data_IF_737735225070
#
_entry.id   IF_737735225070
#
_cell.length_a   1.000
_cell.length_b   1.000
_cell.length_c   1.000
_cell.angle_alpha   90.00
_cell.angle_beta   90.00
_cell.angle_gamma   90.00
#
_symmetry.space_group_name_H-M   'P 1'
#
loop_
_entity.id
_entity.type
_entity.pdbx_description
1 polymer ?
#
# COMPACT_ATOMS: atom_id res chain seq x y z
N UNK A 1 -33.48 4.77 -17.96
CA UNK A 1 -33.69 3.34 -17.60
C UNK A 1 -32.85 3.53 -16.47
N UNK A 2 -33.10 2.79 -15.11
CA UNK A 2 -32.26 2.67 -14.42
C UNK A 2 -30.20 1.85 -14.52
N UNK A 3 -29.44 2.28 -14.17
CA UNK A 3 -28.36 1.67 -14.10
C UNK A 3 -28.26 0.82 -13.10
N UNK A 4 -27.97 -0.31 -14.04
CA UNK A 4 -27.55 -2.07 -13.43
C UNK A 4 -27.68 -2.07 -11.62
N UNK A 5 -28.40 -2.55 -11.05
CA UNK A 5 -27.61 -2.47 -9.21
C UNK A 5 -27.37 -3.86 -9.05
N UNK A 6 -25.97 -4.09 -8.89
CA UNK A 6 -25.20 -5.37 -8.50
C UNK A 6 -25.54 -5.50 -7.24
N UNK A 7 -25.85 -6.67 -6.28
CA UNK A 7 -25.86 -6.95 -4.85
C UNK A 7 -24.95 -7.85 -4.68
N UNK A 8 -23.63 -7.34 -3.46
CA UNK A 8 -22.99 -8.16 -3.34
C UNK A 8 -23.07 -8.39 -1.32
N UNK A 9 -23.12 -9.57 -1.22
CA UNK A 9 -23.62 -9.95 0.00
C UNK A 9 -22.07 -10.84 0.87
N UNK A 10 -21.32 -9.88 2.09
CA UNK A 10 -20.66 -10.04 2.65
C UNK A 10 -21.09 -10.63 4.19
N UNK A 11 -20.01 -11.85 4.22
CA UNK A 11 -20.90 -12.79 5.43
C UNK A 11 -20.22 -11.87 7.06
N UNK A 12 -19.27 -10.84 6.93
CA UNK A 12 -18.86 -10.31 7.55
C UNK A 12 -19.57 -8.87 8.18
N UNK A 13 -18.59 -8.52 9.40
CA UNK A 13 -18.90 -7.01 9.59
C UNK A 13 -18.46 -5.88 9.08
N UNK A 14 -18.78 -4.53 9.02
CA UNK A 14 -18.32 -3.93 8.11
C UNK A 14 -17.01 -3.44 9.17
N UNK A 15 -15.76 -3.50 7.50
CA UNK A 15 -14.60 -3.12 8.34
C UNK A 15 -13.93 -1.72 7.72
N UNK A 16 -13.93 -0.78 7.96
CA UNK A 16 -12.84 0.29 7.17
C UNK A 16 -11.31 -0.06 6.25
N UNK A 17 -10.72 -0.51 5.92
CA UNK A 17 -9.06 -0.37 5.41
C UNK A 17 -8.19 1.10 6.08
N UNK A 18 -7.26 0.79 6.85
CA UNK A 18 -6.67 1.42 7.78
C UNK A 18 -7.19 1.63 8.89
N UNK A 19 -7.86 2.03 9.49
CA UNK A 19 -8.58 1.21 10.72
C UNK A 19 -8.24 0.06 11.86
N UNK A 20 -8.00 0.32 12.71
CA UNK A 20 -7.11 -1.22 14.05
C UNK A 20 -8.55 -1.51 14.76
N UNK A 21 -9.17 -2.66 14.60
CA UNK A 21 -9.90 -3.21 15.71
C UNK A 21 -9.26 -4.41 16.63
N UNK A 22 -9.70 -4.80 17.48
CA UNK A 22 -9.54 -5.66 18.74
C UNK A 22 -10.06 -6.75 17.95
N UNK A 23 -9.75 -8.36 17.99
CA UNK A 23 -9.69 -9.10 17.81
C UNK A 23 -9.14 -10.29 18.98
N UNK A 24 -10.34 -11.39 19.10
CA UNK A 24 -9.69 -12.18 20.13
C UNK A 24 -9.58 -13.13 19.29
N UNK A 25 -8.12 -14.23 19.56
CA UNK A 25 -7.17 -15.71 19.33
C UNK A 25 -8.29 -16.59 20.05
N UNK A 26 -8.79 -16.98 18.97
CA UNK A 26 -9.72 -18.54 19.60
C UNK A 26 -8.54 -19.60 19.70
N UNK A 27 -8.11 -20.29 18.64
CA UNK A 27 -7.01 -21.08 18.83
C UNK A 27 -6.08 -20.70 17.54
N UNK A 28 -4.91 -21.34 17.77
CA UNK A 28 -4.21 -21.97 16.02
C UNK A 28 -5.03 -23.09 15.74
N UNK A 29 -4.91 -23.33 14.23
CA UNK A 29 -4.77 -24.33 13.24
C UNK A 29 -4.11 -24.71 12.78
N UNK A 30 -3.44 -25.92 12.69
CA UNK A 30 -2.58 -26.89 11.02
C UNK A 30 -3.56 -27.10 10.09
N UNK A 31 -3.18 -26.65 9.08
CA UNK A 31 -3.87 -27.03 7.98
C UNK A 31 -2.88 -28.52 6.95
N UNK A 32 -1.99 -28.08 7.05
CA UNK A 32 -0.91 -28.68 6.34
C UNK A 32 0.78 -28.69 7.43
N UNK A 33 1.84 -29.19 7.09
CA UNK A 33 3.00 -29.17 7.89
C UNK A 33 3.85 -28.24 7.76
N UNK A 34 3.29 -27.08 6.67
CA UNK A 34 3.88 -25.61 6.71
C UNK A 34 2.66 -24.61 6.31
N UNK A 35 1.33 -24.91 6.77
CA UNK A 35 0.40 -24.40 6.73
C UNK A 35 -0.12 -24.04 8.23
N UNK A 36 -0.39 -23.04 9.04
CA UNK A 36 -0.94 -23.16 9.92
C UNK A 36 -1.46 -21.42 10.09
N UNK A 37 -2.51 -21.31 10.87
CA UNK A 37 -3.59 -20.38 11.08
C UNK A 37 -3.71 -19.88 12.45
N UNK A 38 -3.79 -18.94 12.89
CA UNK A 38 -5.01 -18.55 13.94
C UNK A 38 -6.77 -18.16 13.47
N UNK A 39 -7.17 -18.67 14.25
CA UNK A 39 -8.74 -18.23 13.91
C UNK A 39 -8.86 -17.58 14.93
N UNK A 40 -8.81 -15.88 14.31
CA UNK A 40 -9.17 -14.86 14.99
C UNK A 40 -10.85 -14.74 15.08
N UNK A 41 -11.62 -14.17 15.99
CA UNK A 41 -12.35 -13.26 16.01
C UNK A 41 -12.76 -12.31 16.41
N UNK A 42 -13.83 -11.60 15.45
CA UNK A 42 -14.43 -10.28 15.34
C UNK A 42 -15.38 -9.91 16.71
N UNK A 43 -15.61 -8.61 17.44
CA UNK A 43 -16.30 -8.20 18.30
C UNK A 43 -17.71 -8.93 17.84
N UNK A 44 -18.38 -8.90 16.92
CA UNK A 44 -19.62 -10.10 16.53
C UNK A 44 -19.52 -11.26 15.88
N UNK A 45 -18.68 -11.89 16.20
CA UNK A 45 -18.59 -13.71 16.29
C UNK A 45 -18.25 -13.95 14.63
N UNK A 46 -17.56 -12.80 13.57
CA UNK A 46 -17.18 -13.50 12.27
C UNK A 46 -16.06 -13.98 12.64
N UNK A 47 -15.54 -14.95 12.24
CA UNK A 47 -14.07 -15.55 11.83
C UNK A 47 -13.31 -15.36 10.93
N UNK A 48 -12.14 -15.10 11.07
CA UNK A 48 -11.01 -14.54 10.17
C UNK A 48 -9.86 -15.72 10.30
N UNK A 49 -8.96 -15.98 9.36
CA UNK A 49 -7.65 -16.45 9.59
C UNK A 49 -6.62 -15.81 9.21
N UNK A 50 -5.66 -15.82 10.25
CA UNK A 50 -4.43 -14.89 9.72
C UNK A 50 -3.49 -16.21 10.13
N UNK A 51 -2.36 -16.10 8.65
CA UNK A 51 -1.29 -16.85 8.93
C UNK A 51 0.38 -17.01 9.51
N UNK A 52 -0.26 -17.87 10.71
CA UNK A 52 0.13 -17.96 12.02
C UNK A 52 2.14 -18.00 11.70
N UNK A 53 2.68 -18.68 10.26
CA UNK A 53 3.66 -18.46 10.79
C UNK A 53 4.76 -17.29 10.32
N UNK A 54 4.30 -16.59 9.49
CA UNK A 54 4.32 -14.60 9.44
C UNK A 54 4.52 -14.13 10.57
N UNK A 55 3.59 -14.56 11.84
CA UNK A 55 3.80 -13.67 13.18
C UNK A 55 4.50 -14.76 14.34
N UNK A 56 4.96 -16.07 14.04
CA UNK A 56 5.34 -16.79 14.89
C UNK A 56 5.99 -16.26 15.89
N UNK A 57 7.07 -15.15 15.85
CA UNK A 57 7.88 -14.64 16.76
C UNK A 57 7.35 -13.07 17.69
N UNK A 58 5.86 -13.48 17.37
CA UNK A 58 5.01 -12.44 18.25
C UNK A 58 4.62 -12.63 19.58
N UNK A 59 4.53 -14.06 19.85
CA UNK A 59 4.15 -15.12 21.05
C UNK A 59 2.61 -14.76 20.73
N UNK A 60 2.15 -15.24 20.12
CA UNK A 60 0.47 -15.22 20.13
C UNK A 60 0.01 -16.39 21.10
N UNK A 61 -1.35 -16.48 21.88
CA UNK A 61 -1.60 -16.77 22.77
C UNK A 61 -2.95 -17.25 22.26
N UNK A 62 -3.81 -18.78 22.23
CA UNK A 62 -5.41 -18.55 22.62
C UNK A 62 -5.68 -17.67 23.81
N UNK A 63 -7.14 -17.24 23.45
CA UNK A 63 -7.44 -16.85 24.58
C UNK A 63 -6.98 -15.04 24.50
N UNK A 64 -5.77 -14.40 24.05
CA UNK A 64 -5.41 -13.35 23.83
C UNK A 64 -6.37 -12.22 22.80
N UNK A 65 -6.38 -10.87 23.42
CA UNK A 65 -6.56 -10.16 22.46
C UNK A 65 -5.74 -9.25 21.69
N UNK A 66 -5.67 -9.53 20.64
CA UNK A 66 -4.64 -8.22 19.88
C UNK A 66 -5.33 -7.69 19.05
N UNK A 67 -4.91 -6.66 18.68
CA UNK A 67 -5.19 -5.15 17.98
C UNK A 67 -4.39 -5.31 16.57
N UNK A 68 -5.41 -5.50 15.61
CA UNK A 68 -5.03 -5.62 13.98
C UNK A 68 -5.72 -4.67 13.12
N UNK A 69 -4.62 -3.93 12.21
CA UNK A 69 -5.39 -3.09 11.28
C UNK A 69 -5.60 -3.63 10.25
N UNK A 70 -6.69 -2.98 9.28
CA UNK A 70 -7.31 -3.52 8.11
C UNK A 70 -6.58 -2.72 6.92
N UNK A 71 -5.58 -3.64 6.69
CA UNK A 71 -4.45 -3.52 5.68
C UNK A 71 -5.76 -3.39 4.06
N UNK A 72 -6.51 -4.61 3.77
CA UNK A 72 -7.36 -4.32 2.35
C UNK A 72 -8.31 -5.16 2.86
N UNK A 73 -9.46 -4.78 2.04
CA UNK A 73 -10.69 -5.33 1.57
C UNK A 73 -10.79 -5.54 0.64
N UNK A 74 -10.87 -6.53 -0.50
CA UNK A 74 -11.05 -7.22 -2.05
C UNK A 74 -12.59 -6.83 -2.47
N UNK A 75 -12.59 -7.10 -3.54
CA UNK A 75 -13.82 -6.78 -4.25
C UNK A 75 -14.73 -8.38 -3.79
N UNK A 76 -13.89 -9.00 -3.01
CA UNK A 76 -15.04 -10.44 -2.44
C UNK A 76 -15.38 -10.04 -1.25
N UNK A 77 -15.04 -9.54 -0.40
CA UNK A 77 -14.93 -8.72 0.88
C UNK A 77 -14.70 -9.75 1.74
N UNK A 78 -13.13 -10.33 1.25
CA UNK A 78 -12.42 -11.17 1.73
C UNK A 78 -11.48 -9.80 2.80
N UNK A 79 -11.26 -9.96 4.30
CA UNK A 79 -10.64 -9.07 4.72
C UNK A 79 -8.94 -9.42 5.42
N UNK A 80 -8.47 -9.02 4.76
CA UNK A 80 -6.77 -8.73 4.57
C UNK A 80 -6.18 -7.84 6.21
N UNK A 81 -5.53 -8.42 7.21
CA UNK A 81 -5.57 -7.82 8.41
C UNK A 81 -4.27 -8.15 8.64
N UNK A 82 -3.67 -6.91 9.47
CA UNK A 82 -1.96 -7.46 10.22
C UNK A 82 -2.18 -6.56 11.97
N UNK A 83 -1.84 -7.84 12.15
CA UNK A 83 -1.62 -7.38 14.21
C UNK A 83 -0.78 -6.34 14.20
N UNK A 84 -0.66 -5.34 15.11
CA UNK A 84 -0.08 -4.34 15.33
C UNK A 84 1.56 -4.79 15.54
N UNK A 85 2.63 -4.49 15.53
CA UNK A 85 3.70 -5.26 15.85
C UNK A 85 4.18 -4.98 17.69
N UNK A 86 4.27 -6.29 18.60
CA UNK A 86 4.32 -6.08 19.82
C UNK A 86 5.52 -5.07 20.46
N UNK A 87 6.39 -4.42 19.40
CA UNK A 87 7.76 -3.51 19.82
C UNK A 87 8.01 -2.46 19.28
N UNK A 88 7.97 -2.64 17.81
CA UNK A 88 7.87 -1.37 16.46
C UNK A 88 6.73 -0.68 16.33
N UNK A 89 6.84 0.75 16.05
CA UNK A 89 5.71 1.40 15.43
C UNK A 89 6.15 1.94 14.15
N UNK A 90 4.96 2.44 13.32
CA UNK A 90 5.59 2.80 11.78
C UNK A 90 5.94 4.29 11.78
N UNK A 91 6.92 5.05 11.40
CA UNK A 91 7.34 6.10 11.47
C UNK A 91 8.10 6.59 13.02
N UNK A 92 8.50 5.49 13.99
CA UNK A 92 9.60 5.68 15.13
C UNK A 92 11.02 5.45 14.85
N UNK A 93 11.94 5.66 15.36
CA UNK A 93 13.05 5.48 14.98
C UNK A 93 13.59 4.52 16.26
N UNK A 94 14.38 3.72 16.17
CA UNK A 94 15.21 2.54 16.80
C UNK A 94 16.30 2.23 16.62
N UNK A 95 17.60 2.08 17.64
CA UNK A 95 18.25 1.37 17.28
C UNK A 95 18.39 0.15 16.89
N UNK A 96 19.37 -0.30 15.93
CA UNK A 96 19.35 -1.55 15.28
C UNK A 96 21.09 -2.31 15.61
N UNK A 97 21.27 -3.68 15.73
CA UNK A 97 22.53 -4.36 15.80
C UNK A 97 23.05 -4.65 14.19
N UNK A 98 24.17 -4.03 14.34
CA UNK A 98 24.72 -4.12 12.47
C UNK A 98 25.50 -5.40 12.54
N UNK A 99 25.17 -6.65 12.01
CA UNK A 99 26.00 -8.11 11.35
C UNK A 99 26.78 -7.65 10.18
N UNK A 100 26.32 -7.90 9.86
CA UNK A 100 27.33 -7.42 8.54
C UNK A 100 27.27 -6.25 7.10
N UNK A 101 28.15 -6.34 6.42
CA UNK A 101 28.03 -5.47 5.04
C UNK A 101 28.91 -5.99 3.86
N UNK A 102 28.05 -5.63 2.66
CA UNK A 102 28.69 -5.78 1.67
C UNK A 102 28.20 -4.97 0.63
N UNK A 103 28.73 -5.71 -0.49
CA UNK A 103 28.63 -4.65 -2.21
C UNK A 103 28.24 -5.54 -3.02
N UNK A 104 26.71 -5.07 -3.79
CA UNK A 104 26.47 -6.34 -4.64
C UNK A 104 26.73 -5.31 -6.08
N UNK A 105 27.14 -5.84 -6.67
CA UNK A 105 26.91 -5.49 -8.78
C UNK A 105 26.30 -5.87 -9.19
N UNK A 106 25.63 -5.07 -9.58
CA UNK A 106 24.33 -5.01 -10.76
C UNK A 106 24.73 -4.98 -12.12
N UNK A 107 23.38 -5.55 -12.88
CA UNK A 107 23.92 -6.28 -14.47
C UNK A 107 24.45 -5.01 -15.01
N UNK A 108 24.15 -3.76 -14.56
CA UNK A 108 24.32 -2.86 -15.13
C UNK A 108 25.93 -2.26 -14.70
N UNK A 109 26.82 -2.86 -14.32
CA UNK A 109 27.98 -2.39 -13.25
C UNK A 109 27.89 -1.41 -12.11
N UNK A 110 26.55 -1.48 -11.87
CA UNK A 110 26.04 -0.36 -11.04
C UNK A 110 26.46 -1.10 -8.86
N UNK A 111 27.41 -0.37 -8.50
CA UNK A 111 27.58 -1.26 -6.61
C UNK A 111 26.41 -0.33 -6.10
N UNK A 112 26.24 -1.43 -5.43
CA UNK A 112 24.39 -1.32 -4.12
C UNK A 112 25.48 -1.94 -2.98
N UNK A 113 25.24 -0.71 -2.28
CA UNK A 113 25.93 -1.11 -0.47
C UNK A 113 24.80 -1.64 0.18
N UNK A 114 25.10 -2.26 0.89
CA UNK A 114 24.21 -2.81 1.70
C UNK A 114 24.76 -3.53 3.48
N UNK A 115 23.71 -3.43 4.48
CA UNK A 115 23.92 -3.17 5.45
C UNK A 115 22.84 -4.40 6.21
N UNK A 116 23.86 -5.61 6.75
CA UNK A 116 22.75 -6.64 7.80
C UNK A 116 22.22 -5.98 9.02
N UNK A 117 21.42 -6.05 9.09
CA UNK A 117 20.92 -5.94 10.97
C UNK A 117 20.09 -7.06 11.19
N UNK A 118 19.98 -6.65 12.62
CA UNK A 118 18.99 -7.61 13.27
C UNK A 118 18.04 -6.54 14.47
N UNK A 119 16.93 -7.30 14.78
CA UNK A 119 15.56 -6.51 15.96
C UNK A 119 16.33 -7.10 17.04
N UNK A 120 15.21 -7.03 17.98
CA UNK A 120 14.86 -7.63 19.43
C UNK A 120 14.56 -9.07 19.51
N UNK A 121 14.17 -9.59 18.34
CA UNK A 121 13.68 -10.83 18.15
C UNK A 121 15.07 -11.77 17.21
N UNK A 122 15.93 -10.76 17.03
CA UNK A 122 16.85 -11.64 16.35
C UNK A 122 16.95 -12.33 14.94
N UNK A 123 15.70 -11.54 14.22
CA UNK A 123 15.26 -11.64 13.03
C UNK A 123 16.04 -10.58 11.84
N UNK A 124 16.37 -11.08 10.85
CA UNK A 124 17.73 -10.47 10.16
C UNK A 124 17.01 -9.42 9.12
N UNK A 125 17.51 -8.46 8.90
CA UNK A 125 16.98 -7.30 7.64
C UNK A 125 18.41 -7.11 6.99
N UNK A 126 18.07 -6.62 5.79
CA UNK A 126 18.76 -5.77 4.99
C UNK A 126 18.48 -4.48 4.60
N UNK A 127 19.16 -3.78 4.64
CA UNK A 127 19.23 -2.26 4.45
C UNK A 127 20.32 -1.88 3.28
N UNK A 128 19.70 -1.62 2.13
CA UNK A 128 19.97 -1.14 1.03
C UNK A 128 20.60 0.53 1.64
N UNK A 129 21.86 1.10 1.60
CA UNK A 129 22.01 2.10 1.77
C UNK A 129 22.87 2.94 0.95
N UNK A 130 23.11 4.46 0.84
CA UNK A 130 24.14 4.69 -0.05
C UNK A 130 25.59 4.68 0.55
N UNK A 131 26.52 4.91 -0.74
CA UNK A 131 28.07 4.66 -0.59
C UNK A 131 28.39 5.52 0.71
N UNK A 132 28.00 6.92 0.98
CA UNK A 132 28.40 7.90 2.03
C UNK A 132 27.98 7.04 2.99
N UNK A 133 26.81 6.39 3.75
CA UNK A 133 26.28 5.76 4.79
C UNK A 133 27.00 4.78 5.13
N UNK A 134 27.43 3.74 4.00
CA UNK A 134 28.09 2.36 3.98
C UNK A 134 29.71 3.02 4.97
N UNK A 135 30.30 4.27 4.58
CA UNK A 135 31.58 4.52 4.69
C UNK A 135 31.06 5.06 6.45
N UNK A 136 30.02 5.96 6.59
CA UNK A 136 29.89 6.37 7.97
C UNK A 136 29.40 5.03 8.89
N UNK A 137 29.09 4.10 8.64
CA UNK A 137 28.49 3.15 9.27
C UNK A 137 29.78 1.88 9.17
N UNK A 138 30.86 2.41 8.86
CA UNK A 138 31.77 1.33 8.95
C UNK A 138 32.22 0.88 9.79
N UNK A 139 32.39 1.77 11.25
CA UNK A 139 33.02 0.88 12.48
C UNK A 139 32.07 1.33 13.02
N UNK A 140 30.85 1.23 13.30
CA UNK A 140 29.73 1.24 14.22
C UNK A 140 29.15 -0.11 14.53
N UNK A 141 28.40 0.02 15.96
CA UNK A 141 28.07 -2.12 16.00
C UNK A 141 26.49 -1.15 15.65
N UNK A 142 25.94 -0.01 15.75
CA UNK A 142 24.26 0.21 15.62
C UNK A 142 24.61 1.22 15.09
N UNK A 143 22.81 0.88 14.66
CA UNK A 143 22.24 2.18 13.52
C UNK A 143 21.00 2.26 14.45
N UNK A 144 20.61 3.70 13.93
CA UNK A 144 19.51 3.89 14.20
C UNK A 144 18.59 4.00 12.84
N UNK A 145 17.57 3.16 12.52
CA UNK A 145 16.42 3.52 11.60
C UNK A 145 14.89 3.62 11.90
N UNK A 146 14.64 4.32 10.79
CA UNK A 146 13.38 4.86 11.15
C UNK A 146 12.22 3.60 10.53
N UNK A 147 10.99 3.46 11.26
CA UNK A 147 10.42 2.13 10.71
C UNK A 147 9.30 2.70 10.15
N UNK A 148 9.61 3.10 8.50
CA UNK A 148 8.40 3.22 7.43
C UNK A 148 7.75 2.67 7.56
N UNK A 149 7.39 1.10 7.32
CA UNK A 149 6.54 0.29 7.29
C UNK A 149 6.43 -0.68 8.03
N UNK A 150 5.61 -1.56 8.71
CA UNK A 150 5.60 -2.95 8.85
C UNK A 150 3.96 -3.54 7.85
N UNK A 151 4.87 -4.81 6.89
CA UNK A 151 3.91 -5.28 6.53
C UNK A 151 4.30 -7.21 6.46
N UNK A 152 3.72 -7.61 7.25
CA UNK A 152 3.47 -9.26 7.29
C UNK A 152 4.79 -9.53 8.16
N UNK A 153 4.64 -8.61 9.24
CA UNK A 153 5.56 -9.00 9.98
C UNK A 153 7.09 -8.34 10.10
N UNK A 154 7.43 -7.75 8.60
CA UNK A 154 8.65 -7.30 8.41
C UNK A 154 8.86 -6.06 8.30
N UNK A 155 10.01 -5.66 9.04
CA UNK A 155 10.00 -4.28 9.35
C UNK A 155 10.66 -3.61 8.10
N UNK A 156 10.19 -2.31 7.22
CA UNK A 156 10.54 -1.57 6.40
C UNK A 156 11.20 -0.69 6.73
N UNK A 157 12.58 -0.57 6.93
CA UNK A 157 13.80 0.48 7.62
C UNK A 157 13.93 1.12 6.87
N UNK A 158 14.76 2.92 7.23
CA UNK A 158 15.21 3.74 6.78
C UNK A 158 16.50 3.66 8.42
N UNK A 159 17.27 3.77 7.06
CA UNK A 159 19.05 4.35 8.23
C UNK A 159 18.20 6.26 8.10
N UNK A 160 18.36 6.90 9.48
CA UNK A 160 18.65 7.93 9.83
C UNK A 160 20.10 8.45 9.95
N UNK A 161 19.91 9.27 8.87
CA UNK A 161 21.47 10.11 8.86
C UNK A 161 21.73 11.28 10.42
N UNK A 162 22.65 11.37 10.88
CA UNK A 162 22.46 12.39 12.00
C UNK A 162 22.22 13.94 11.25
N UNK A 163 23.08 14.14 10.25
CA UNK A 163 22.68 15.38 9.07
C UNK A 163 21.56 15.37 8.23
N UNK A 164 20.16 15.87 8.47
CA UNK A 164 19.27 15.59 7.91
C UNK A 164 18.50 16.52 6.36
N UNK A 165 19.76 16.16 5.49
CA UNK A 165 19.82 16.76 4.50
C UNK A 165 19.84 16.47 3.26
N UNK A 166 20.16 15.40 2.94
CA UNK A 166 20.27 14.58 1.96
C UNK A 166 19.06 13.85 1.28
N UNK A 167 18.20 14.28 0.50
CA UNK A 167 17.41 13.66 -0.32
C UNK A 167 16.57 12.29 -0.13
N UNK A 168 15.92 12.36 1.08
CA UNK A 168 15.26 11.35 1.56
C UNK A 168 13.58 11.92 0.73
N UNK A 169 13.09 10.72 -0.31
CA UNK A 169 11.95 10.82 -1.30
C UNK A 169 10.67 10.94 0.06
N UNK A 170 10.07 12.29 -0.07
CA UNK A 170 9.03 12.10 1.21
C UNK A 170 7.46 11.53 1.04
N UNK A 171 7.05 10.33 1.37
CA UNK A 171 6.00 10.28 0.96
C UNK A 171 4.72 11.26 0.80
N UNK A 172 3.75 11.28 -0.36
CA UNK A 172 3.28 12.17 -0.62
C UNK A 172 3.71 13.56 -1.70
N UNK A 173 4.92 13.52 -1.95
CA UNK A 173 5.36 14.47 -2.57
C UNK A 173 5.86 14.28 -3.73
N UNK A 174 5.68 15.38 -5.18
CA UNK A 174 6.24 15.31 -6.24
C UNK A 174 7.57 15.06 -6.87
N UNK A 175 7.79 14.40 -7.44
CA UNK A 175 9.23 14.79 -8.09
C UNK A 175 9.47 14.23 -9.52
N UNK A 176 10.05 15.61 -10.30
CA UNK A 176 10.32 15.84 -11.29
C UNK A 176 11.55 14.15 -11.94
N UNK A 177 10.89 13.28 -12.58
CA UNK A 177 12.04 12.79 -12.63
C UNK A 177 11.86 12.06 -14.83
N UNK A 178 13.14 12.14 -15.53
CA UNK A 178 13.26 12.12 -16.87
C UNK A 178 13.33 11.10 -17.07
N UNK A 179 12.31 10.24 -18.07
CA UNK A 179 11.74 9.09 -18.90
C UNK A 179 13.06 8.76 -19.70
N UNK A 180 13.94 7.64 -19.12
CA UNK A 180 15.38 7.68 -19.79
C UNK A 180 14.57 6.47 -21.05
N UNK A 181 13.91 5.05 -20.91
CA UNK A 181 13.56 4.36 -21.45
C UNK A 181 12.41 3.34 -21.29
N UNK A 182 11.58 2.48 -22.19
CA UNK A 182 10.75 1.42 -21.63
C UNK A 182 11.46 0.22 -22.12
N UNK A 183 11.71 -0.41 -20.71
CA UNK A 183 12.24 -2.01 -20.55
C UNK A 183 11.93 -3.06 -19.83
N UNK A 184 11.06 -4.38 -20.15
CA UNK A 184 10.38 -5.63 -19.61
C UNK A 184 9.45 -5.03 -18.26
N UNK A 185 8.45 -3.82 -19.34
CA UNK A 185 7.03 -3.47 -18.49
C UNK A 185 7.36 -2.11 -17.66
N UNK A 186 8.56 -1.78 -17.69
CA UNK A 186 8.65 -0.48 -16.86
C UNK A 186 9.23 0.39 -17.50
N UNK A 187 8.71 2.08 -17.24
CA UNK A 187 9.40 2.77 -17.59
C UNK A 187 11.28 3.44 -16.42
N UNK A 188 11.69 3.27 -16.92
CA UNK A 188 12.86 3.48 -16.32
C UNK A 188 13.00 4.88 -16.18
N UNK A 189 13.04 5.78 -15.17
CA UNK A 189 12.96 7.04 -14.64
C UNK A 189 14.70 7.54 -13.75
N UNK A 190 14.89 8.48 -14.28
CA UNK A 190 16.21 9.12 -13.75
C UNK A 190 16.09 10.31 -13.23
N UNK A 191 16.07 10.37 -11.80
CA UNK A 191 16.21 11.71 -11.05
C UNK A 191 17.29 12.58 -11.04
N UNK A 192 17.05 14.03 -10.27
CA UNK A 192 18.26 14.99 -10.41
C UNK A 192 19.23 14.52 -10.31
N UNK A 193 19.65 13.21 -9.26
CA UNK A 193 21.19 12.90 -8.96
C UNK A 193 21.78 11.89 -9.58
N UNK A 194 20.40 11.22 -11.09
CA UNK A 194 21.02 10.30 -11.67
C UNK A 194 20.97 9.05 -11.19
N UNK A 195 19.95 8.97 -10.37
CA UNK A 195 19.33 7.33 -9.42
C UNK A 195 18.13 7.03 -10.57
N UNK A 196 18.51 5.72 -11.13
CA UNK A 196 17.25 5.43 -11.66
C UNK A 196 16.34 4.47 -10.85
N UNK A 197 15.01 4.88 -11.21
CA UNK A 197 13.87 4.64 -10.35
C UNK A 197 13.02 3.80 -11.83
N UNK A 198 11.75 2.48 -11.22
CA UNK A 198 11.22 1.64 -12.03
C UNK A 198 9.90 2.52 -11.72
N UNK A 199 8.72 2.30 -12.60
CA UNK A 199 7.28 2.52 -12.75
C UNK A 199 6.69 1.53 -14.04
N UNK A 200 5.81 0.85 -13.48
CA UNK A 200 5.01 -0.17 -14.02
C UNK A 200 4.21 0.58 -15.65
N UNK A 201 4.73 0.06 -16.26
CA UNK A 201 4.49 0.92 -17.81
C UNK A 201 2.59 0.64 -17.94
N UNK A 202 1.90 -0.84 -17.61
CA UNK A 202 0.61 -0.67 -17.89
C UNK A 202 -0.37 -0.80 -17.39
N UNK A 203 -0.11 0.37 -16.23
CA UNK A 203 -1.41 1.18 -15.90
C UNK A 203 -1.20 2.32 -16.23
N UNK A 204 -0.48 3.17 -16.95
CA UNK A 204 0.08 4.20 -17.40
C UNK A 204 -0.03 4.46 -19.07
N UNK A 205 0.06 3.44 -19.88
CA UNK A 205 0.32 3.03 -21.20
C UNK A 205 -0.47 4.22 -22.02
N UNK A 206 -2.20 4.43 -21.29
CA UNK A 206 -2.58 5.52 -21.92
C UNK A 206 -2.29 7.20 -21.65
N UNK A 207 -1.67 7.53 -20.38
CA UNK A 207 -1.03 8.71 -20.74
C UNK A 207 -0.06 8.89 -21.85
N UNK A 208 0.63 8.04 -22.95
CA UNK A 208 1.48 8.37 -23.75
C UNK A 208 2.97 9.11 -23.60
N UNK A 209 3.25 8.35 -22.11
CA UNK A 209 4.40 8.72 -22.24
C UNK A 209 5.58 8.35 -23.17
N UNK A 210 6.66 8.65 -23.30
CA UNK A 210 7.72 8.82 -24.16
C UNK A 210 9.21 8.78 -23.22
N UNK A 211 10.27 8.43 -24.02
CA UNK A 211 11.44 8.39 -24.22
C UNK A 211 11.76 10.28 -24.16
N UNK A 212 12.80 10.15 -22.66
CA UNK A 212 12.86 11.63 -22.97
C UNK A 212 11.82 12.64 -22.04
N UNK A 213 10.87 12.17 -21.91
CA UNK A 213 9.85 13.21 -21.24
C UNK A 213 9.99 13.48 -19.79
N UNK A 214 10.02 14.49 -19.35
CA UNK A 214 10.30 14.51 -17.93
C UNK A 214 8.66 14.82 -17.14
N UNK A 215 8.47 13.93 -16.43
CA UNK A 215 6.98 13.11 -15.60
C UNK A 215 7.24 13.53 -14.43
N UNK A 216 6.19 14.20 -13.45
CA UNK A 216 6.01 14.38 -12.19
C UNK A 216 5.46 13.32 -11.24
N UNK A 217 6.16 12.91 -10.86
CA UNK A 217 5.62 11.44 -10.03
C UNK A 217 5.23 11.66 -8.80
N UNK A 218 4.12 11.30 -7.67
CA UNK A 218 4.16 11.33 -6.71
C UNK A 218 4.52 9.93 -6.22
N UNK A 219 5.68 10.29 -4.78
CA UNK A 219 6.20 9.38 -4.48
C UNK A 219 5.32 8.56 -3.43
N UNK A 220 4.89 7.44 -3.36
CA UNK A 220 4.41 6.91 -2.30
C UNK A 220 4.43 6.13 -1.07
N UNK A 221 5.87 5.27 -1.16
CA UNK A 221 6.45 4.45 -0.10
C UNK A 221 7.75 3.93 -0.78
N UNK A 222 8.58 3.11 0.10
CA UNK A 222 9.68 2.12 -0.55
C UNK A 222 9.03 0.98 -0.78
N UNK A 223 9.05 0.08 -1.85
CA UNK A 223 9.36 -1.47 -1.50
C UNK A 223 9.97 -2.65 -0.40
N UNK A 224 9.47 -3.55 -0.66
CA UNK A 224 9.92 -4.68 -0.05
C UNK A 224 11.89 -4.73 -0.39
N UNK A 225 12.37 -4.70 -1.46
CA UNK A 225 13.89 -4.10 -1.80
C UNK A 225 14.19 -3.03 -2.14
N UNK A 226 13.31 -2.16 -1.25
CA UNK A 226 14.26 -0.68 -1.70
C UNK A 226 13.77 0.41 -2.27
N UNK A 227 13.16 -0.25 -3.72
CA UNK A 227 12.22 0.81 -4.56
C UNK A 227 11.22 1.64 -4.60
N UNK A 228 11.41 2.65 -5.58
CA UNK A 228 10.31 3.54 -4.97
C UNK A 228 9.01 2.70 -5.54
N UNK A 229 8.44 3.55 -4.96
CA UNK A 229 6.76 3.12 -5.46
C UNK A 229 6.30 4.46 -6.03
N UNK A 230 5.99 4.89 -7.18
CA UNK A 230 5.54 5.84 -7.82
C UNK A 230 4.65 5.61 -8.62
N UNK A 231 4.04 7.09 -8.49
CA UNK A 231 2.71 7.30 -9.15
C UNK A 231 2.64 8.54 -10.30
N UNK A 232 2.26 8.51 -11.50
CA UNK A 232 2.77 9.71 -12.32
C UNK A 232 1.34 10.81 -11.97
N UNK A 233 1.68 12.01 -12.21
CA UNK A 233 0.38 12.77 -12.03
C UNK A 233 -0.16 12.42 -13.14
N UNK A 234 -1.45 12.52 -13.29
CA UNK A 234 -2.74 12.15 -14.53
C UNK A 234 -2.51 13.14 -15.09
N UNK A 235 -2.87 13.48 -16.54
CA UNK A 235 -3.18 14.42 -17.47
C UNK A 235 -4.11 15.03 -17.39
N UNK A 236 -5.26 14.37 -16.72
CA UNK A 236 -6.60 15.11 -16.98
C UNK A 236 -7.30 15.26 -15.36
N UNK A 237 -6.86 14.45 -14.52
CA UNK A 237 -7.83 14.33 -13.36
C UNK A 237 -6.70 14.61 -12.16
N UNK A 238 -7.16 15.70 -11.49
CA UNK A 238 -6.50 16.25 -10.04
C UNK A 238 -7.38 16.11 -8.80
N UNK A 239 -6.79 15.61 -7.98
CA UNK A 239 -7.14 15.10 -6.78
C UNK A 239 -8.08 16.79 -6.13
N UNK A 240 -9.29 16.60 -5.27
CA UNK A 240 -10.13 17.59 -5.04
C UNK A 240 -10.97 18.48 -6.17
N UNK A 241 -10.89 17.83 -7.41
CA UNK A 241 -11.44 18.55 -8.08
C UNK A 241 -12.54 17.56 -8.61
N UNK A 242 -14.09 18.61 -8.99
CA UNK A 242 -15.29 18.16 -9.44
C UNK A 242 -15.31 17.51 -11.37
N UNK A 243 -15.68 16.32 -11.63
CA UNK A 243 -15.74 15.89 -12.73
C UNK A 243 -17.34 15.02 -13.06
N UNK A 244 -17.31 14.99 -14.58
CA UNK A 244 -18.70 14.14 -14.60
C UNK A 244 -18.25 12.51 -14.83
N UNK A 245 -18.89 11.64 -14.92
CA UNK A 245 -18.46 10.24 -14.90
C UNK A 245 -19.95 9.71 -15.54
N UNK A 246 -19.65 9.13 -17.01
CA UNK A 246 -20.96 8.18 -17.26
C UNK A 246 -21.01 6.92 -16.74
N UNK A 247 -22.27 6.49 -15.82
CA UNK A 247 -22.33 5.43 -15.36
C UNK A 247 -22.74 4.07 -16.08
N UNK A 248 -21.88 3.25 -15.54
CA UNK A 248 -21.79 1.58 -16.04
C UNK A 248 -23.20 1.12 -15.26
N UNK A 249 -22.90 0.79 -14.15
CA UNK A 249 -24.06 0.29 -12.89
C UNK A 249 -23.44 0.58 -11.71
N UNK A 250 -24.34 0.43 -10.81
CA UNK A 250 -24.36 0.81 -9.20
C UNK A 250 -23.85 -0.53 -8.76
N UNK A 251 -22.88 -0.65 -8.02
CA UNK A 251 -22.33 -2.02 -7.11
C UNK A 251 -22.68 -1.64 -5.49
N UNK A 252 -24.22 -2.19 -4.58
CA UNK A 252 -24.35 -2.52 -3.60
C UNK A 252 -23.57 -3.64 -2.78
N UNK A 253 -23.09 -3.28 -1.69
CA UNK A 253 -22.21 -3.89 -0.61
C UNK A 253 -23.47 -4.25 0.33
N UNK A 254 -23.94 -5.14 1.05
CA UNK A 254 -24.28 -5.90 1.93
C UNK A 254 -23.87 -6.52 2.98
N UNK A 255 -23.55 -6.00 4.21
CA UNK A 255 -22.54 -7.06 5.20
C UNK A 255 -23.61 -7.40 6.58
N UNK A 256 -23.10 -8.02 7.17
CA UNK A 256 -23.84 -9.18 8.23
C UNK A 256 -24.52 -8.19 9.38
N UNK A 257 -23.71 -7.55 9.57
CA UNK A 257 -23.91 -5.86 10.53
C UNK A 257 -25.27 -5.71 9.99
N UNK A 258 -26.36 -6.01 8.86
CA UNK A 258 -27.09 -5.10 8.38
C UNK A 258 -26.61 -3.86 7.85
N UNK A 259 -25.82 -3.39 8.17
CA UNK A 259 -24.97 -2.15 7.12
C UNK A 259 -25.13 -2.30 5.45
N UNK A 260 -24.78 -1.30 4.84
CA UNK A 260 -24.34 -1.44 3.06
C UNK A 260 -24.10 -0.32 2.96
N UNK A 261 -23.08 -0.58 1.85
CA UNK A 261 -22.55 0.76 1.35
C UNK A 261 -22.66 0.40 -0.68
N UNK A 262 -22.94 1.48 -1.30
CA UNK A 262 -23.33 1.61 -2.71
C UNK A 262 -21.63 2.45 -3.15
N UNK A 263 -21.35 2.15 -4.56
CA UNK A 263 -20.25 2.60 -5.47
C UNK A 263 -20.83 2.37 -6.77
N UNK A 264 -21.13 3.38 -7.67
CA UNK A 264 -21.29 3.63 -8.54
C UNK A 264 -20.17 3.29 -9.65
N UNK A 265 -19.71 2.27 -10.31
CA UNK A 265 -18.86 2.04 -11.47
C UNK A 265 -19.30 2.88 -12.61
N UNK A 266 -18.20 3.50 -13.13
CA UNK A 266 -18.66 4.26 -14.45
C UNK A 266 -17.13 4.54 -15.49
N UNK A 267 -17.35 4.87 -16.22
CA UNK A 267 -16.32 5.38 -17.25
C UNK A 267 -15.36 6.36 -17.14
N UNK A 268 -14.03 6.45 -17.02
CA UNK A 268 -13.03 7.42 -17.27
C UNK A 268 -13.47 7.88 -18.59
N UNK A 269 -12.44 9.22 -19.19
CA UNK A 269 -11.90 9.45 -20.21
C UNK A 269 -10.58 9.03 -21.17
N UNK A 270 -10.29 7.78 -20.48
CA UNK A 270 -9.18 6.72 -21.24
C UNK A 270 -10.53 5.20 -21.04
N UNK A 271 -11.64 5.22 -20.88
CA UNK A 271 -12.12 4.31 -20.49
C UNK A 271 -12.04 3.40 -20.14
N UNK A 272 -11.33 3.18 -18.83
CA UNK A 272 -10.50 2.76 -17.56
C UNK A 272 -12.30 3.12 -16.64
N UNK A 273 -12.38 2.35 -15.87
CA UNK A 273 -13.47 2.19 -14.78
C UNK A 273 -13.02 3.28 -13.25
N UNK A 274 -14.29 3.99 -13.13
CA UNK A 274 -14.05 5.09 -12.16
C UNK A 274 -14.98 4.67 -10.97
N UNK A 275 -14.39 4.30 -9.51
CA UNK A 275 -15.09 4.11 -8.62
C UNK A 275 -15.73 5.39 -7.72
N UNK A 276 -16.80 5.50 -8.13
CA UNK A 276 -17.75 6.49 -7.26
C UNK A 276 -18.07 6.36 -6.25
N UNK A 277 -18.10 6.56 -4.80
CA UNK A 277 -18.53 6.60 -3.39
C UNK A 277 -20.12 6.99 -3.26
N UNK A 278 -20.96 6.58 -3.30
CA UNK A 278 -22.42 7.00 -3.10
C UNK A 278 -22.54 7.47 -1.40
N UNK A 279 -23.08 8.41 -0.74
CA UNK A 279 -23.52 8.60 0.44
C UNK A 279 -24.67 7.38 0.83
N UNK A 280 -24.94 7.41 1.71
CA UNK A 280 -25.79 6.61 2.31
C UNK A 280 -27.06 6.95 2.39
N UNK A 281 -28.42 6.07 1.09
CA UNK A 281 -29.54 6.06 0.87
C UNK A 281 -29.11 7.11 -0.42
N UNK A 282 -28.41 7.22 -1.04
CA UNK A 282 -28.35 7.98 -2.74
C UNK A 282 -28.98 6.60 -3.32
N UNK A 283 -29.16 5.79 -3.47
CA UNK A 283 -29.15 4.51 -4.70
C UNK A 283 -30.81 4.93 -5.39
N UNK A 284 -31.76 5.56 -4.48
CA UNK A 284 -32.38 6.01 -5.36
C UNK A 284 -32.68 7.42 -5.99
N UNK A 285 -31.67 8.31 -5.47
CA UNK A 285 -31.54 9.71 -5.58
C UNK A 285 -30.92 9.58 -7.57
N UNK A 286 -30.16 8.75 -7.69
CA UNK A 286 -29.36 9.00 -8.88
C UNK A 286 -30.44 7.99 -9.98
N UNK A 287 -31.03 7.24 -9.66
CA UNK A 287 -32.49 6.65 -10.69
C UNK A 287 -32.67 7.66 -11.85
N UNK A 288 -32.01 7.12 -12.72
CA UNK A 288 -32.51 7.29 -14.05
C UNK A 288 -31.57 8.95 -15.05
N UNK A 289 -30.14 8.74 -14.02
CA UNK A 289 -29.48 9.59 -14.30
C UNK A 289 -27.81 8.53 -15.18
N UNK A 290 -27.85 9.32 -15.99
CA UNK A 290 -27.07 8.64 -17.35
C UNK A 290 -25.41 8.81 -16.94
N UNK A 291 -25.11 10.28 -15.85
CA UNK A 291 -24.30 10.41 -15.56
C UNK A 291 -23.96 10.58 -14.01
N UNK A 292 -23.00 10.90 -13.48
CA UNK A 292 -22.53 11.59 -11.85
C UNK A 292 -21.48 12.51 -12.01
N UNK A 293 -21.87 13.12 -11.27
CA UNK A 293 -20.70 14.49 -10.74
C UNK A 293 -20.30 14.22 -9.34
N UNK A 294 -18.97 14.03 -9.90
CA UNK A 294 -17.94 13.44 -8.60
C UNK A 294 -16.66 14.47 -7.71
N UNK A 295 -16.31 14.17 -7.08
CA UNK A 295 -15.19 15.23 -6.37
C UNK A 295 -14.37 13.80 -6.32
N UNK A 296 -12.69 14.53 -7.33
CA UNK A 296 -11.92 13.21 -7.27
C UNK A 296 -11.01 12.69 -6.05
N UNK A 297 -11.02 11.78 -5.34
CA UNK A 297 -10.57 11.76 -3.42
C UNK A 297 -8.89 11.32 -3.40
N UNK A 298 -8.98 10.22 -4.41
CA UNK A 298 -7.19 9.92 -4.91
C UNK A 298 -7.19 9.13 -6.63
N UNK A 299 -6.75 9.48 -6.82
CA UNK A 299 -5.94 8.19 -8.05
C UNK A 299 -4.95 7.12 -7.23
N UNK A 300 -5.57 6.14 -8.04
CA UNK A 300 -4.55 4.96 -7.85
C UNK A 300 -4.29 3.81 -9.14
N UNK A 301 -2.84 3.89 -9.63
CA UNK A 301 -2.77 3.12 -10.78
C UNK A 301 -3.52 3.65 -11.74
N UNK A 302 -3.54 4.90 -12.44
CA UNK A 302 -4.46 5.48 -13.30
C UNK A 302 -5.89 5.66 -12.52
N UNK A 303 -6.58 4.72 -12.10
CA UNK A 303 -8.11 4.69 -11.09
C UNK A 303 -8.19 5.44 -10.54
N UNK A 304 -9.71 5.99 -11.47
CA UNK A 304 -10.39 7.11 -10.43
C UNK A 304 -10.81 6.59 -9.30
N UNK A 305 -10.66 7.44 -8.19
CA UNK A 305 -11.56 7.34 -7.07
C UNK A 305 -11.98 8.51 -6.29
N UNK A 306 -13.39 8.35 -6.68
CA UNK A 306 -14.13 9.99 -5.81
C UNK A 306 -15.14 9.76 -5.09
N UNK A 307 -15.47 10.59 -4.92
CA UNK A 307 -17.51 10.54 -3.72
C UNK A 307 -18.84 11.52 -4.53
N UNK A 308 -19.29 11.04 -4.92
CA UNK A 308 -20.53 11.23 -5.63
C UNK A 308 -21.49 12.93 -4.96
N UNK A 309 -20.93 13.76 -5.56
CA UNK A 309 -21.74 15.30 -5.08
C UNK A 309 -22.71 15.50 -5.87
N UNK A 310 -24.04 16.01 -5.50
CA UNK A 310 -25.21 16.77 -5.84
C UNK A 310 -25.24 18.26 -5.47
#
# INVERSE_FOLDING_TARGET
>A
MLPEIRIIRYNNARFEEGCIYPFSILKRIEVSENEAYYVLLDPKGYKILLPAEVYAHYGFEAGAEILCRIDKINCSGQVFLEPLHPVYTENETYAFEINRRWIEETEVNEKQHFIELTDVNKMPYSLKVSEGDYEAYSSASLINCRVERIKKAKLHLQAVHKTESDLTFIPGNYYTLKVKNLASEFYNLTDTNGNTHQLESKWYDHYNIKEGDMIRCKFLYYSENGSLVLEPENPIYREGELYEFPIRYIQKMEYADGSSDATAIADDVFGEEAHLKLPSGWVDQIAGKTKLTARLDRLRKSRVHGTVIF
#
